data_IF_440882263011
#
_entry.id   IF_440882263011
#
_cell.length_a   1.000
_cell.length_b   1.000
_cell.length_c   1.000
_cell.angle_alpha   90.00
_cell.angle_beta   90.00
_cell.angle_gamma   90.00
#
_symmetry.space_group_name_H-M   'P 1'
#
loop_
_entity.id
_entity.type
_entity.pdbx_description
1 polymer ?
#
# COMPACT_ATOMS: atom_id res chain seq x y z
N UNK A 1 3.82 -13.47 19.38
CA UNK A 1 3.57 -12.57 18.33
C UNK A 1 2.46 -13.41 17.35
N UNK A 2 1.15 -12.63 16.73
CA UNK A 2 0.37 -13.17 15.92
C UNK A 2 0.82 -12.74 14.62
N UNK A 3 1.41 -13.58 13.71
CA UNK A 3 1.88 -14.21 12.08
C UNK A 3 0.36 -13.17 11.52
N UNK A 4 1.15 -13.40 10.19
CA UNK A 4 0.25 -13.23 8.96
C UNK A 4 -0.96 -14.52 8.99
N UNK A 5 -2.27 -13.69 8.90
CA UNK A 5 -2.73 -15.34 8.21
C UNK A 5 -4.30 -14.77 7.50
N UNK A 6 -4.48 -15.81 6.68
CA UNK A 6 -5.79 -15.42 5.68
C UNK A 6 -6.56 -16.10 5.52
N UNK A 7 -7.58 -15.52 5.04
CA UNK A 7 -9.32 -15.85 5.25
C UNK A 7 -9.72 -15.63 3.87
N UNK A 8 -10.49 -16.84 3.34
CA UNK A 8 -11.95 -16.48 1.98
C UNK A 8 -13.17 -15.86 2.70
N UNK A 9 -13.45 -14.37 1.72
CA UNK A 9 -14.26 -13.97 2.20
C UNK A 9 -15.25 -13.79 1.47
N UNK A 10 -16.60 -13.87 1.80
CA UNK A 10 -17.85 -13.27 0.46
C UNK A 10 -18.53 -12.43 1.30
N UNK A 11 -19.10 -11.02 1.28
CA UNK A 11 -19.52 -10.26 1.30
C UNK A 11 -20.77 -9.90 0.81
N UNK A 12 -21.88 -9.60 1.47
CA UNK A 12 -23.14 -8.39 0.93
C UNK A 12 -22.87 -7.62 0.56
N UNK A 13 -23.81 -6.83 0.09
CA UNK A 13 -24.08 -6.32 -0.75
C UNK A 13 -24.28 -4.11 0.39
N UNK A 14 -23.99 -4.71 1.50
CA UNK A 14 -24.30 -3.71 2.16
C UNK A 14 -22.74 -2.89 2.66
N UNK A 15 -22.85 -1.63 2.91
CA UNK A 15 -21.71 -0.92 3.30
C UNK A 15 -21.49 -0.76 4.72
N UNK A 16 -20.16 -1.33 4.58
CA UNK A 16 -19.88 -1.81 5.74
C UNK A 16 -18.23 -0.48 6.21
N UNK A 17 -18.68 0.31 7.25
CA UNK A 17 -17.33 1.35 7.75
C UNK A 17 -16.65 0.41 9.11
N UNK A 18 -15.81 0.49 9.56
CA UNK A 18 -14.67 -0.16 9.92
C UNK A 18 -13.21 0.42 10.42
N UNK A 19 -12.08 0.36 10.98
CA UNK A 19 -11.32 0.32 11.54
C UNK A 19 -10.66 -1.06 11.86
N UNK A 20 -9.49 -1.54 11.63
CA UNK A 20 -8.35 -2.67 12.69
C UNK A 20 -6.93 -2.11 12.50
N UNK A 21 -6.51 -3.28 13.45
CA UNK A 21 -5.06 -2.93 13.76
C UNK A 21 -3.97 -3.40 13.15
N UNK A 22 -4.18 -4.28 11.94
CA UNK A 22 -3.98 -4.79 10.70
C UNK A 22 -4.15 -4.28 9.61
N UNK A 23 -2.97 -3.95 8.21
CA UNK A 23 -3.05 -4.30 7.39
C UNK A 23 -4.02 -5.28 6.91
N UNK A 24 -4.90 -5.05 5.36
CA UNK A 24 -5.35 -6.51 4.82
C UNK A 24 -4.26 -5.89 3.17
N UNK A 25 -4.19 -7.15 2.76
CA UNK A 25 -4.04 -7.32 1.45
C UNK A 25 -4.91 -7.75 0.53
N UNK A 26 -5.70 -7.85 -0.10
CA UNK A 26 -7.43 -7.56 -1.15
C UNK A 26 -6.65 -7.98 -2.16
N UNK A 27 -7.10 -9.49 -2.59
CA UNK A 27 -7.27 -10.86 -3.80
C UNK A 27 -9.08 -10.64 -4.39
N UNK A 28 -9.40 -9.86 -5.38
CA UNK A 28 -10.70 -10.40 -5.89
C UNK A 28 -10.23 -11.77 -6.64
N UNK A 29 -11.55 -13.02 -6.35
CA UNK A 29 -10.97 -13.61 -6.84
C UNK A 29 -12.35 -13.61 -7.82
N UNK A 30 -12.99 -13.21 -7.54
CA UNK A 30 -14.22 -12.85 -8.64
C UNK A 30 -15.37 -11.33 -7.94
N UNK A 31 -15.70 -10.83 -8.66
CA UNK A 31 -16.54 -9.32 -8.60
C UNK A 31 -15.40 -8.24 -8.05
N UNK A 32 -16.18 -7.33 -7.47
CA UNK A 32 -15.36 -5.96 -7.03
C UNK A 32 -15.87 -5.32 -6.12
N UNK A 33 -14.78 -4.52 -5.46
CA UNK A 33 -15.14 -3.84 -3.97
C UNK A 33 -14.75 -2.49 -4.25
N UNK A 34 -15.58 -1.64 -4.01
CA UNK A 34 -14.80 -0.51 -3.91
C UNK A 34 -15.12 0.57 -1.93
N UNK A 35 -13.77 0.77 -1.79
CA UNK A 35 -12.90 1.21 -0.85
C UNK A 35 -13.16 2.71 -1.29
N UNK A 36 -13.74 3.16 0.08
CA UNK A 36 -13.18 4.91 0.29
C UNK A 36 -12.53 4.91 1.93
N UNK A 37 -11.53 5.50 1.68
CA UNK A 37 -10.57 5.88 2.66
C UNK A 37 -9.94 7.54 2.57
N UNK A 38 -10.97 8.33 3.76
CA UNK A 38 -10.50 9.62 3.84
C UNK A 38 -11.17 10.30 2.40
N UNK A 39 -12.24 10.06 1.70
CA UNK A 39 -12.99 10.62 0.95
C UNK A 39 -11.87 10.17 -0.42
N UNK A 40 -10.71 9.11 -0.81
CA UNK A 40 -10.43 8.93 -1.57
C UNK A 40 -11.09 7.21 -1.94
N UNK A 41 -11.70 6.96 -3.41
CA UNK A 41 -12.03 6.27 -3.51
C UNK A 41 -10.95 5.09 -4.43
N UNK A 42 -11.02 4.03 -4.32
CA UNK A 42 -10.48 2.40 -4.90
C UNK A 42 -11.45 1.61 -5.33
N UNK A 43 -11.92 1.57 -6.54
CA UNK A 43 -11.89 0.13 -6.83
C UNK A 43 -11.29 -1.26 -7.19
N UNK A 44 -11.47 -2.10 -6.63
CA UNK A 44 -10.76 -3.39 -6.73
C UNK A 44 -11.65 -4.58 -7.55
N UNK A 45 -10.57 -4.81 -8.41
CA UNK A 45 -11.68 -6.09 -9.13
C UNK A 45 -10.83 -6.74 -9.37
N UNK A 46 -10.83 -7.93 -10.38
CA UNK A 46 -10.27 -9.25 -10.45
C UNK A 46 -8.64 -9.02 -11.37
N UNK A 47 -8.67 -7.91 -11.91
CA UNK A 47 -7.61 -6.94 -12.61
C UNK A 47 -6.79 -6.35 -11.52
N UNK A 48 -6.81 -6.10 -10.43
CA UNK A 48 -6.20 -5.44 -9.28
C UNK A 48 -5.97 -5.65 -8.21
N UNK A 49 -4.90 -5.53 -7.70
CA UNK A 49 -5.24 -6.12 -5.99
C UNK A 49 -5.02 -4.79 -5.12
N UNK A 50 -5.24 -4.49 -3.99
CA UNK A 50 -5.49 -3.77 -2.30
C UNK A 50 -4.88 -3.74 -1.38
N UNK A 51 -3.65 -2.77 -1.30
CA UNK A 51 -3.05 -2.73 0.22
C UNK A 51 -3.62 -2.13 0.89
N UNK A 52 -4.95 -1.97 1.96
CA UNK A 52 -5.31 -1.60 2.95
C UNK A 52 -4.96 -1.14 4.12
N UNK A 53 -4.51 -0.20 4.21
CA UNK A 53 -3.63 0.09 5.37
C UNK A 53 -3.76 0.30 6.89
N UNK A 54 -3.32 -0.08 8.05
CA UNK A 54 -3.92 -0.46 9.33
C UNK A 54 -4.32 0.95 10.17
N UNK A 55 -5.00 1.01 10.92
CA UNK A 55 -5.37 1.77 11.57
C UNK A 55 -6.07 2.85 11.32
N UNK A 56 -7.18 2.77 9.47
CA UNK A 56 -7.30 3.36 9.52
C UNK A 56 -8.82 3.43 9.26
N UNK A 57 -9.89 4.53 9.06
CA UNK A 57 -10.89 4.22 9.00
C UNK A 57 -11.72 4.07 7.53
N UNK A 58 -11.99 2.96 7.24
CA UNK A 58 -12.27 2.98 5.76
C UNK A 58 -13.88 2.17 5.71
N UNK A 59 -14.40 2.86 4.43
CA UNK A 59 -15.76 1.89 4.32
C UNK A 59 -15.72 0.89 2.86
N UNK A 60 -16.38 -0.05 2.82
CA UNK A 60 -16.50 -0.79 1.28
C UNK A 60 -17.57 -1.38 1.11
N UNK A 61 -17.97 -1.23 -0.32
CA UNK A 61 -18.84 -1.85 -0.73
C UNK A 61 -18.67 -2.77 -1.82
N UNK A 62 -19.57 -4.07 -1.83
CA UNK A 62 -19.24 -4.81 -2.98
C UNK A 62 -20.48 -5.07 -3.49
N UNK A 63 -20.55 -5.40 -5.02
CA UNK A 63 -21.92 -5.23 -5.53
C UNK A 63 -21.97 -6.70 -6.36
N UNK A 64 -23.27 -7.18 -6.07
CA UNK A 64 -23.75 -8.78 -6.94
C UNK A 64 -22.39 -9.90 -6.37
N UNK A 65 -22.59 -10.80 -6.83
CA UNK A 65 -21.88 -12.14 -6.27
C UNK A 65 -19.92 -11.90 -6.14
N UNK A 66 -19.52 -11.95 -4.88
CA UNK A 66 -18.30 -11.64 -5.12
C UNK A 66 -17.90 -12.59 -3.99
N UNK A 67 -15.95 -12.89 -4.10
CA UNK A 67 -15.20 -13.27 -3.30
C UNK A 67 -13.97 -12.89 -3.27
N UNK A 68 -13.26 -13.07 -2.12
CA UNK A 68 -11.72 -12.24 -1.61
C UNK A 68 -11.42 -13.06 -1.06
N UNK A 69 -9.97 -13.37 -1.65
CA UNK A 69 -8.93 -13.37 -0.42
C UNK A 69 -8.43 -12.79 -0.02
N UNK A 70 -8.41 -12.56 1.71
CA UNK A 70 -7.81 -11.17 2.63
C UNK A 70 -6.55 -11.57 3.30
N UNK A 71 -5.58 -11.06 3.25
CA UNK A 71 -4.39 -11.66 3.84
C UNK A 71 -4.69 -10.73 4.88
N UNK A 72 -4.24 -10.66 6.27
CA UNK A 72 -4.41 -9.67 7.23
C UNK A 72 -3.25 -10.09 7.57
N UNK A 73 -2.41 -8.65 8.09
CA UNK A 73 -1.39 -8.46 7.91
C UNK A 73 -0.64 -7.75 9.38
N UNK A 74 -0.12 -8.15 10.50
CA UNK A 74 0.37 -7.27 11.52
C UNK A 74 1.08 -6.04 11.70
N UNK A 75 0.57 -5.14 12.19
CA UNK A 75 1.22 -3.63 11.81
C UNK A 75 2.59 -3.17 11.93
N UNK A 76 3.18 -4.69 13.14
CA UNK A 76 4.84 -4.72 13.63
C UNK A 76 5.18 -5.29 12.12
N UNK A 77 4.88 -5.82 11.23
CA UNK A 77 5.57 -6.00 9.75
C UNK A 77 6.12 -4.81 8.75
N UNK A 78 5.60 -3.44 9.16
CA UNK A 78 5.56 -2.80 8.58
C UNK A 78 6.83 -1.99 9.28
N UNK A 79 7.86 -1.22 8.18
CA UNK A 79 8.58 -0.40 8.97
C UNK A 79 7.88 0.86 8.89
N UNK A 80 8.83 1.96 9.71
CA UNK A 80 8.26 3.35 9.77
C UNK A 80 7.99 4.14 8.51
N UNK A 81 9.49 3.73 7.46
CA UNK A 81 9.02 4.42 5.94
C UNK A 81 7.94 3.47 5.02
N UNK A 82 7.23 2.91 5.80
CA UNK A 82 6.27 2.20 4.89
C UNK A 82 4.83 2.84 4.54
N UNK A 83 5.09 4.07 5.57
CA UNK A 83 3.48 5.18 5.92
C UNK A 83 3.03 5.86 4.83
N UNK A 84 3.83 5.77 3.70
CA UNK A 84 3.10 5.79 2.74
C UNK A 84 1.90 5.35 1.72
N UNK A 85 1.43 4.31 2.69
CA UNK A 85 0.22 3.53 2.79
C UNK A 85 -1.07 4.35 3.28
N UNK A 86 -1.04 5.50 3.46
CA UNK A 86 -2.06 6.41 4.13
C UNK A 86 -3.74 6.00 3.60
N UNK A 87 -3.42 5.80 2.16
CA UNK A 87 -4.82 5.70 0.97
C UNK A 87 -5.06 4.22 0.62
N UNK A 88 -3.87 3.72 1.14
CA UNK A 88 -3.90 1.82 0.45
C UNK A 88 -3.01 2.33 -0.81
N UNK A 89 -2.77 0.65 -1.00
CA UNK A 89 -1.93 0.71 -2.47
C UNK A 89 -2.44 -0.15 -3.27
N UNK A 90 -2.91 0.29 -4.61
CA UNK A 90 -3.83 -0.70 -5.42
C UNK A 90 -2.70 -0.28 -6.72
N UNK A 91 -2.50 -2.42 -6.92
CA UNK A 91 -1.52 -2.78 -7.77
C UNK A 91 -2.35 -3.09 -9.29
N UNK A 92 -1.73 -3.28 -10.24
CA UNK A 92 -2.31 -4.41 -11.18
C UNK A 92 -2.02 -5.76 -10.88
N UNK A 93 -2.74 -6.30 -11.35
CA UNK A 93 -2.79 -7.99 -11.17
C UNK A 93 -2.27 -8.49 -12.69
N UNK A 94 -0.59 -8.63 -12.16
CA UNK A 94 -0.20 -9.32 -13.39
C UNK A 94 0.21 -10.91 -12.77
N UNK A 95 1.57 -11.27 -13.54
CA UNK A 95 1.98 -12.72 -13.66
C UNK A 95 2.35 -13.12 -12.20
N UNK A 96 3.22 -11.88 -12.46
CA UNK A 96 3.88 -12.34 -10.84
C UNK A 96 2.58 -12.41 -9.45
N UNK A 97 1.61 -11.43 -9.33
CA UNK A 97 0.93 -11.45 -8.64
C UNK A 97 -0.04 -12.33 -8.83
N UNK A 98 -0.32 -13.53 -10.01
CA UNK A 98 -1.31 -14.73 -9.77
C UNK A 98 -0.05 -15.66 -9.42
N UNK A 99 0.94 -15.91 -9.33
CA UNK A 99 2.02 -16.55 -9.04
C UNK A 99 2.13 -16.48 -7.25
N UNK A 100 1.91 -15.62 -6.62
CA UNK A 100 2.07 -15.17 -5.51
C UNK A 100 0.71 -15.40 -4.84
N UNK A 101 -0.55 -15.40 -5.65
CA UNK A 101 -2.00 -15.83 -5.30
C UNK A 101 -2.14 -16.96 -5.58
N UNK A 102 -1.92 -17.85 -6.69
CA UNK A 102 -1.45 -19.15 -6.19
C UNK A 102 -0.78 -19.91 -5.13
N UNK A 103 0.23 -19.27 -4.81
CA UNK A 103 1.15 -19.81 -3.86
C UNK A 103 0.33 -19.93 -2.12
N UNK A 104 0.00 -18.75 -2.04
CA UNK A 104 -1.60 -18.48 -0.68
C UNK A 104 -2.50 -19.47 -0.79
N UNK A 105 -3.28 -19.33 -2.27
CA UNK A 105 -4.07 -20.85 -1.89
C UNK A 105 -3.72 -21.68 -1.86
N UNK A 106 -3.07 -22.42 -2.05
CA UNK A 106 -1.78 -24.13 -1.98
C UNK A 106 -1.50 -23.83 -0.42
N UNK A 107 -1.37 -22.95 0.19
CA UNK A 107 -1.33 -23.04 1.59
C UNK A 107 -2.48 -22.76 2.25
N UNK A 108 -3.57 -22.22 1.77
CA UNK A 108 -4.70 -22.54 2.17
C UNK A 108 -5.29 -23.29 2.49
N UNK A 109 -5.31 -24.46 1.63
CA UNK A 109 -5.86 -25.57 1.16
C UNK A 109 -5.09 -26.61 1.73
N UNK A 110 -3.68 -26.71 1.68
CA UNK A 110 -3.22 -27.67 2.12
C UNK A 110 -2.61 -27.68 4.31
N UNK A 111 -3.31 -26.73 4.81
CA UNK A 111 -3.48 -26.95 6.18
C UNK A 111 -2.16 -26.53 6.86
N UNK A 112 -1.30 -25.88 5.42
CA UNK A 112 0.49 -25.93 6.37
C UNK A 112 0.47 -24.68 6.89
N UNK A 113 -0.83 -23.93 7.01
CA UNK A 113 -0.19 -22.39 7.46
C UNK A 113 0.74 -22.32 8.77
N UNK A 114 1.71 -22.21 8.32
CA UNK A 114 3.35 -21.64 9.10
C UNK A 114 3.11 -20.17 9.02
N UNK A 115 2.36 -19.30 9.74
CA UNK A 115 3.00 -18.01 9.79
C UNK A 115 4.03 -17.46 9.60
N UNK A 116 5.24 -18.50 9.75
CA UNK A 116 6.44 -18.43 8.67
C UNK A 116 6.57 -18.35 7.52
N UNK A 117 5.89 -19.11 6.38
CA UNK A 117 5.71 -19.26 5.34
C UNK A 117 5.63 -18.01 4.51
N UNK A 118 3.67 -17.54 4.86
CA UNK A 118 3.52 -16.64 4.75
C UNK A 118 4.29 -15.16 4.96
N UNK A 119 4.85 -15.49 5.89
CA UNK A 119 5.97 -14.13 6.57
C UNK A 119 6.93 -13.90 5.54
N UNK A 120 7.72 -14.85 5.00
CA UNK A 120 8.79 -14.76 3.89
C UNK A 120 7.77 -14.64 2.82
N UNK A 121 6.84 -14.97 1.94
CA UNK A 121 6.16 -14.58 0.92
C UNK A 121 5.87 -12.63 0.79
N UNK A 122 5.45 -12.50 2.45
CA UNK A 122 5.27 -11.03 2.65
C UNK A 122 6.47 -10.50 2.66
N UNK A 123 7.64 -10.39 2.66
CA UNK A 123 8.67 -9.75 2.74
C UNK A 123 9.17 -10.03 1.48
N UNK A 124 8.73 -10.87 0.84
CA UNK A 124 9.40 -10.97 -0.80
C UNK A 124 8.48 -9.96 -1.61
N UNK A 125 7.50 -9.67 -1.32
CA UNK A 125 6.40 -9.11 -2.35
C UNK A 125 6.19 -7.67 -1.86
N UNK A 126 6.39 -7.19 -0.24
CA UNK A 126 6.16 -5.18 0.12
C UNK A 126 6.59 -5.05 -0.63
N UNK A 127 8.51 -5.33 -0.81
CA UNK A 127 8.99 -4.02 -1.22
C UNK A 127 8.53 -3.52 -2.38
N UNK A 128 8.41 -4.67 -3.61
CA UNK A 128 8.19 -4.38 -5.06
C UNK A 128 6.27 -3.67 -5.09
N UNK A 129 5.98 -4.36 -4.20
CA UNK A 129 4.58 -3.39 -4.26
C UNK A 129 4.58 -2.02 -3.60
N UNK A 130 5.41 -1.23 -2.46
CA UNK A 130 5.54 -0.25 -2.16
C UNK A 130 6.62 0.61 -3.21
N UNK A 131 7.47 -0.06 -3.85
CA UNK A 131 8.22 0.88 -4.76
C UNK A 131 7.94 0.92 -6.33
N UNK A 132 6.19 0.32 -6.24
CA UNK A 132 6.20 0.77 -7.61
C UNK A 132 4.86 1.54 -7.85
N UNK A 133 4.50 1.98 -5.85
CA UNK A 133 3.55 2.77 -6.15
C UNK A 133 4.40 4.17 -5.52
N UNK A 134 5.63 4.18 -5.51
CA UNK A 134 6.09 5.62 -4.79
C UNK A 134 6.33 6.44 -5.97
N UNK A 135 5.91 7.84 -5.46
CA UNK A 135 5.95 8.57 -7.07
C UNK A 135 7.11 9.05 -7.39
N UNK A 136 7.15 9.05 -8.77
CA UNK A 136 8.74 9.60 -9.57
C UNK A 136 9.82 11.00 -8.69
N UNK A 137 8.80 11.56 -8.01
CA UNK A 137 9.30 13.07 -7.51
C UNK A 137 9.88 12.53 -6.13
N UNK A 138 9.81 11.68 -5.61
CA UNK A 138 9.80 11.00 -4.16
C UNK A 138 11.04 10.35 -4.69
N UNK A 139 10.97 9.78 -5.55
CA UNK A 139 12.39 8.59 -6.14
C UNK A 139 13.37 9.49 -6.37
N UNK A 140 13.25 10.62 -7.13
CA UNK A 140 14.13 11.90 -7.35
C UNK A 140 14.71 12.35 -5.99
N UNK A 141 13.77 12.83 -5.13
CA UNK A 141 14.24 13.32 -4.04
C UNK A 141 15.12 12.38 -3.43
N UNK A 142 14.91 11.56 -3.14
CA UNK A 142 15.24 10.29 -2.66
C UNK A 142 16.87 9.60 -3.43
N UNK A 143 17.19 10.11 -4.74
CA UNK A 143 18.36 10.57 -4.61
C UNK A 143 19.11 11.22 -5.22
N UNK A 144 18.43 12.31 -4.96
CA UNK A 144 19.61 13.58 -5.35
C UNK A 144 19.38 14.97 -3.84
N UNK A 145 18.46 14.46 -3.03
CA UNK A 145 18.44 14.84 -1.46
C UNK A 145 19.34 16.14 -1.00
N UNK A 146 20.62 15.53 -1.39
CA UNK A 146 21.83 16.24 -1.48
C UNK A 146 22.04 17.41 -2.08
N UNK A 147 22.01 17.59 -3.55
CA UNK A 147 21.12 18.96 -4.60
C UNK A 147 20.34 19.73 -4.31
N UNK A 148 20.46 21.00 -4.74
CA UNK A 148 19.14 21.95 -4.68
C UNK A 148 18.50 21.44 -5.66
N UNK A 149 16.93 20.90 -5.05
CA UNK A 149 16.01 20.51 -5.58
C UNK A 149 15.30 21.78 -5.47
N UNK A 150 14.81 21.90 -6.27
CA UNK A 150 13.27 23.24 -6.79
C UNK A 150 11.98 22.77 -6.77
N UNK A 151 10.80 23.44 -6.94
CA UNK A 151 9.18 22.70 -6.65
C UNK A 151 8.85 22.48 -8.12
N UNK A 152 9.29 23.35 -8.62
CA UNK A 152 8.62 23.40 -10.35
C UNK A 152 9.28 22.10 -11.23
N UNK A 153 10.49 21.90 -10.63
CA UNK A 153 11.32 20.79 -11.03
C UNK A 153 10.58 19.18 -10.73
N UNK A 154 10.22 19.29 -9.36
CA UNK A 154 9.44 17.83 -8.77
C UNK A 154 8.08 18.04 -9.77
N UNK A 155 7.33 19.07 -9.56
CA UNK A 155 6.28 19.31 -10.49
C UNK A 155 6.18 18.77 -12.13
N UNK A 156 7.19 19.46 -12.29
CA UNK A 156 7.36 18.87 -13.87
C UNK A 156 7.64 17.38 -13.91
N UNK A 157 7.92 16.41 -13.14
CA UNK A 157 8.48 15.12 -13.15
C UNK A 157 7.25 14.07 -12.82
N UNK A 158 5.91 14.87 -12.17
CA UNK A 158 4.82 14.59 -12.00
C UNK A 158 3.40 14.94 -13.01
N UNK A 159 4.01 15.90 -14.18
CA UNK A 159 3.50 16.28 -15.17
C UNK A 159 1.88 17.47 -14.31
N UNK A 160 2.78 18.15 -13.14
CA UNK A 160 1.63 19.20 -12.44
C UNK A 160 2.04 20.32 -12.50
N UNK A 161 1.48 21.07 -11.81
CA UNK A 161 1.38 22.92 -11.77
C UNK A 161 2.14 22.66 -10.32
N UNK A 162 3.12 23.76 -9.99
CA UNK A 162 3.88 23.81 -8.91
C UNK A 162 2.98 23.92 -7.42
N UNK A 163 2.04 24.61 -7.80
CA UNK A 163 0.51 24.67 -6.90
C UNK A 163 -0.03 23.59 -6.33
N UNK A 164 -0.59 23.01 -7.61
CA UNK A 164 -0.87 21.35 -7.34
C UNK A 164 -0.32 20.35 -6.81
N UNK A 165 0.99 20.55 -7.39
CA UNK A 165 1.77 19.65 -6.68
C UNK A 165 2.26 19.87 -5.42
N UNK A 166 1.96 20.80 -4.50
CA UNK A 166 2.51 21.29 -2.88
C UNK A 166 1.30 20.43 -2.76
N UNK A 167 0.14 20.50 -2.43
CA UNK A 167 -1.24 20.08 -2.01
C UNK A 167 -1.33 18.25 -2.53
N UNK A 168 -0.84 18.04 -3.62
CA UNK A 168 -0.75 16.81 -4.04
C UNK A 168 0.27 15.89 -3.19
N UNK A 169 1.42 16.63 -3.30
CA UNK A 169 2.85 15.66 -2.63
C UNK A 169 2.38 16.00 -0.90
N UNK A 170 1.80 16.47 -0.06
CA UNK A 170 1.29 16.30 1.00
C UNK A 170 -0.06 15.56 1.18
N UNK A 171 -0.85 15.70 0.34
CA UNK A 171 -1.71 14.03 0.30
C UNK A 171 -1.40 13.06 0.41
N UNK A 172 -0.19 13.44 -0.62
CA UNK A 172 0.49 11.04 -0.74
C UNK A 172 1.46 11.13 0.15
N UNK A 173 2.10 11.91 0.54
CA UNK A 173 3.45 11.69 1.66
C UNK A 173 2.73 12.36 2.92
N UNK A 174 2.07 12.69 3.40
CA UNK A 174 1.45 12.95 4.51
C UNK A 174 2.37 14.94 4.89
N UNK A 175 3.21 14.92 4.27
CA UNK A 175 3.73 16.19 4.45
C UNK A 175 4.60 17.26 3.58
N UNK A 176 4.30 18.69 3.27
CA UNK A 176 4.73 19.50 2.24
C UNK A 176 6.74 18.70 1.77
N UNK A 177 6.76 19.01 -0.04
CA UNK A 177 8.18 18.71 -0.45
C UNK A 177 9.00 19.31 0.40
N UNK A 178 9.05 20.35 1.29
CA UNK A 178 10.15 21.15 1.21
C UNK A 178 10.85 20.05 2.74
N UNK A 179 9.81 20.22 3.58
CA UNK A 179 9.38 19.44 5.14
C UNK A 179 10.22 17.97 4.27
N UNK A 180 9.90 17.20 3.85
CA UNK A 180 10.32 16.03 3.28
C UNK A 180 11.59 15.94 2.79
N UNK A 181 11.85 16.76 2.26
CA UNK A 181 13.43 16.66 1.78
C UNK A 181 14.22 16.96 3.04
N UNK A 182 13.84 18.27 3.76
CA UNK A 182 14.69 18.21 4.91
C UNK A 182 14.98 17.39 5.69
N UNK A 183 13.64 16.27 5.63
CA UNK A 183 13.90 15.30 7.07
C UNK A 183 14.16 14.18 6.28
N UNK A 184 14.61 14.14 5.12
CA UNK A 184 15.45 13.14 4.36
C UNK A 184 17.06 13.36 4.22
N UNK A 185 17.04 14.67 4.16
CA UNK A 185 18.35 15.26 4.52
C UNK A 185 19.17 15.02 6.16
N UNK A 186 18.30 15.29 7.07
CA UNK A 186 18.42 14.71 8.56
C UNK A 186 18.37 13.33 8.81
N UNK A 187 17.47 12.53 8.21
CA UNK A 187 17.62 11.82 7.99
C UNK A 187 19.27 11.04 8.07
N UNK A 188 19.41 10.98 6.81
CA UNK A 188 20.85 10.56 6.01
C UNK A 188 22.38 10.96 6.61
N UNK A 189 21.90 12.57 7.60
CA UNK A 189 23.11 13.11 8.48
C UNK A 189 23.36 12.13 9.69
N UNK A 190 22.23 12.02 10.34
CA UNK A 190 22.25 10.57 11.21
C UNK A 190 22.90 9.61 11.06
N UNK A 191 22.44 8.86 9.95
CA UNK A 191 22.73 7.64 9.71
C UNK A 191 24.55 7.22 9.30
N UNK A 192 25.28 8.85 8.54
CA UNK A 192 26.56 9.09 8.82
C UNK A 192 27.38 9.34 9.79
N UNK A 193 26.46 9.61 10.80
CA UNK A 193 27.16 10.19 12.01
C UNK A 193 27.47 8.73 13.21
N UNK A 194 26.72 8.10 13.18
CA UNK A 194 26.51 5.87 13.61
C UNK A 194 27.52 5.34 13.15
#
# INVERSE_FOLDING_TARGET
>A
MQGIFSEMKVYDNNMVTHSHPYAQLVFPLYGSMRFNIKGSDALVDESSIFLLPYARDHSFKVDGRNQFLILNIPSNMFEEKDWNLANGIKCSFDDKWKAIRFLLLDELQNGSTSSDALSKLFYYFIPNMVSQNIPQSVKYINEHYNENIDIETLAGIENYSATYYGEWFKKVTGQPPIEYIQQKRIERAKELLC
#
